data_IF_936258449517
#
_entry.id   IF_936258449517
#
_cell.length_a   1.000
_cell.length_b   1.000
_cell.length_c   1.000
_cell.angle_alpha   90.00
_cell.angle_beta   90.00
_cell.angle_gamma   90.00
#
_symmetry.space_group_name_H-M   'P 1'
#
loop_
_entity.id
_entity.type
_entity.pdbx_description
1 polymer ?
#
# COMPACT_ATOMS: atom_id res chain seq x y z
N UNK A 1 13.27 -13.87 -25.53
CA UNK A 1 12.87 -13.04 -24.46
C UNK A 1 12.15 -12.61 -23.88
N UNK A 2 11.75 -13.23 -22.69
CA UNK A 2 9.79 -12.78 -22.91
C UNK A 2 9.85 -11.47 -21.90
N UNK A 3 8.63 -10.54 -22.54
CA UNK A 3 8.46 -9.27 -22.04
C UNK A 3 7.52 -9.84 -20.84
N UNK A 4 7.79 -9.72 -19.87
CA UNK A 4 6.88 -10.31 -18.34
C UNK A 4 6.06 -8.97 -18.14
N UNK A 5 4.69 -8.96 -17.45
CA UNK A 5 3.94 -7.96 -17.01
C UNK A 5 4.71 -7.11 -15.88
N UNK A 6 4.37 -5.99 -15.67
CA UNK A 6 4.25 -5.00 -14.36
C UNK A 6 4.91 -5.77 -13.81
N UNK A 7 5.70 -5.65 -12.95
CA UNK A 7 5.81 -6.34 -11.36
C UNK A 7 5.86 -7.96 -11.58
N UNK A 8 6.90 -8.56 -12.63
CA UNK A 8 6.93 -9.74 -12.65
C UNK A 8 8.13 -9.73 -13.52
N UNK A 9 8.91 -10.94 -12.85
CA UNK A 9 10.41 -11.24 -13.20
C UNK A 9 10.71 -12.48 -13.15
N UNK A 10 12.18 -13.24 -13.70
CA UNK A 10 12.77 -14.40 -14.36
C UNK A 10 12.38 -14.58 -15.74
N UNK A 11 13.24 -15.67 -16.02
CA UNK A 11 13.14 -16.53 -17.10
C UNK A 11 11.95 -16.53 -17.72
N UNK A 12 10.82 -17.15 -17.02
CA UNK A 12 9.09 -17.57 -17.23
C UNK A 12 8.31 -16.69 -16.62
N UNK A 13 8.29 -15.39 -15.75
CA UNK A 13 7.68 -14.22 -15.26
C UNK A 13 7.13 -15.16 -14.12
N UNK A 14 8.10 -15.61 -13.33
CA UNK A 14 7.59 -16.82 -12.06
C UNK A 14 7.77 -15.91 -10.91
N UNK A 15 8.68 -15.07 -10.98
CA UNK A 15 9.27 -14.38 -9.91
C UNK A 15 8.13 -13.21 -9.50
N UNK A 16 7.52 -12.86 -8.14
CA UNK A 16 6.16 -11.54 -8.33
C UNK A 16 7.45 -10.40 -7.52
N UNK A 17 7.55 -9.10 -7.83
CA UNK A 17 8.38 -8.55 -7.96
C UNK A 17 7.76 -6.94 -7.35
N UNK A 18 5.64 -7.56 -7.79
CA UNK A 18 5.12 -6.10 -7.72
C UNK A 18 4.93 -5.42 -6.04
N UNK A 19 5.93 -5.70 -5.57
CA UNK A 19 5.59 -5.38 -4.00
C UNK A 19 7.32 -4.34 -4.05
N UNK A 20 8.02 -4.80 -5.04
CA UNK A 20 9.41 -3.63 -4.75
C UNK A 20 9.51 -2.97 -5.82
N UNK A 21 8.25 -2.40 -6.45
CA UNK A 21 7.99 -1.43 -6.95
C UNK A 21 7.61 -0.20 -5.75
N UNK A 22 6.37 -0.84 -4.69
CA UNK A 22 5.96 -0.37 -3.93
C UNK A 22 6.08 -0.05 -2.84
N UNK A 23 6.62 1.20 -2.10
CA UNK A 23 7.25 1.75 -0.96
C UNK A 23 6.55 1.76 0.19
N UNK A 24 5.45 1.28 0.59
CA UNK A 24 4.63 1.62 1.91
C UNK A 24 5.55 1.51 2.93
N UNK A 25 5.75 2.76 3.64
CA UNK A 25 6.34 3.30 5.01
C UNK A 25 6.13 2.58 5.76
N UNK A 26 4.37 3.19 6.43
CA UNK A 26 3.94 2.53 7.97
C UNK A 26 2.72 1.85 7.58
N UNK A 27 3.52 -0.10 6.68
CA UNK A 27 2.53 -0.38 6.23
C UNK A 27 3.18 -1.81 5.56
N UNK A 28 2.25 -2.51 4.87
CA UNK A 28 2.60 -3.57 4.08
C UNK A 28 2.21 -3.65 2.87
N UNK A 29 3.20 -4.55 2.36
CA UNK A 29 2.60 -4.23 0.81
C UNK A 29 2.08 -5.44 0.58
N UNK A 30 0.64 -5.38 -0.16
CA UNK A 30 -0.28 -6.50 -0.25
C UNK A 30 -0.27 -6.02 -1.79
N UNK A 31 -0.65 -7.52 -2.51
CA UNK A 31 -1.36 -7.63 -4.15
C UNK A 31 -2.27 -8.91 -4.23
N UNK A 32 -3.10 -8.51 -4.75
CA UNK A 32 -4.63 -9.07 -5.42
C UNK A 32 -4.36 -9.20 -6.67
N UNK A 33 -5.22 -10.72 -6.78
CA UNK A 33 -5.51 -10.57 -8.30
C UNK A 33 -6.51 -10.26 -8.72
N UNK A 34 -6.96 -9.22 -9.61
CA UNK A 34 -8.40 -8.88 -10.40
C UNK A 34 -8.72 -10.09 -11.48
N UNK A 35 -10.32 -9.99 -11.50
CA UNK A 35 -10.90 -11.22 -12.26
C UNK A 35 -10.27 -10.83 -13.66
N UNK A 36 -9.60 -9.74 -14.45
CA UNK A 36 -9.28 -9.93 -15.46
C UNK A 36 -7.66 -10.52 -15.92
N UNK A 37 -7.26 -11.05 -14.96
CA UNK A 37 -6.12 -11.63 -14.66
C UNK A 37 -4.95 -10.63 -14.75
N UNK A 38 -5.10 -9.26 -14.49
CA UNK A 38 -4.28 -8.15 -13.82
C UNK A 38 -3.82 -8.19 -12.52
N UNK A 39 -2.38 -8.47 -11.44
CA UNK A 39 -2.28 -7.84 -10.63
C UNK A 39 -1.98 -6.44 -9.94
N UNK A 40 -2.92 -6.20 -8.93
CA UNK A 40 -2.92 -4.85 -8.33
C UNK A 40 -2.10 -4.94 -6.78
N UNK A 41 -1.21 -3.65 -6.37
CA UNK A 41 -0.38 -3.69 -5.73
C UNK A 41 -1.05 -2.59 -4.96
N UNK A 42 -1.40 -2.84 -3.75
CA UNK A 42 -1.75 -2.01 -2.69
C UNK A 42 -1.12 -1.92 -1.28
N UNK A 43 -0.86 -0.17 -0.52
CA UNK A 43 -0.30 -0.74 0.60
C UNK A 43 -1.58 -0.72 1.79
N UNK A 44 -1.27 -2.16 2.54
CA UNK A 44 -2.23 -2.31 3.77
C UNK A 44 -1.23 -1.71 4.98
N UNK A 45 -2.25 -0.42 5.07
CA UNK A 45 -1.52 0.52 6.37
C UNK A 45 -1.25 0.42 7.57
N UNK A 46 -0.98 0.18 8.53
CA UNK A 46 -0.70 0.14 10.10
C UNK A 46 -1.92 0.98 10.45
N UNK A 47 -2.79 0.43 11.58
CA UNK A 47 -3.38 1.46 12.29
C UNK A 47 -3.59 2.95 12.11
N UNK A 48 -3.52 4.08 12.49
CA UNK A 48 -3.15 5.65 12.59
C UNK A 48 -2.41 5.94 11.33
N UNK A 49 -2.32 5.07 9.91
CA UNK A 49 -1.67 5.89 8.47
C UNK A 49 -2.59 5.23 7.60
N UNK A 50 -2.34 6.67 6.37
CA UNK A 50 -3.47 6.29 5.43
C UNK A 50 -2.53 7.18 4.05
N UNK A 51 -2.94 7.12 2.88
CA UNK A 51 -1.70 7.29 1.70
C UNK A 51 -1.84 6.23 1.25
N UNK A 52 -1.35 6.56 -0.13
CA UNK A 52 -1.19 5.35 -1.01
C UNK A 52 0.27 4.75 -0.83
N UNK A 53 1.36 5.19 0.06
CA UNK A 53 2.13 4.15 0.60
C UNK A 53 2.44 4.35 2.09
N UNK A 54 0.97 4.95 2.93
CA UNK A 54 1.13 4.64 4.40
C UNK A 54 2.47 5.44 5.12
N UNK A 55 2.38 6.41 3.96
CA UNK A 55 3.13 7.67 4.65
C UNK A 55 2.50 8.81 5.33
N UNK A 56 0.89 9.25 5.82
CA UNK A 56 0.32 10.04 6.03
C UNK A 56 -0.23 9.20 7.53
N UNK A 57 -0.13 9.98 8.48
CA UNK A 57 -0.30 9.71 9.87
C UNK A 57 -1.51 10.35 9.87
N UNK A 58 -2.57 9.39 10.59
CA UNK A 58 -3.85 9.98 10.66
C UNK A 58 -3.77 10.40 11.76
N UNK A 59 -3.59 12.01 11.88
CA UNK A 59 -3.64 12.59 13.36
C UNK A 59 -5.09 12.20 13.83
N UNK A 60 -5.51 11.58 15.26
CA UNK A 60 -6.67 11.50 15.85
C UNK A 60 -6.97 12.79 15.97
N UNK A 61 -6.50 13.65 16.25
CA UNK A 61 -5.98 15.10 16.54
C UNK A 61 -6.60 16.06 15.89
N UNK A 62 -6.31 15.87 14.69
CA UNK A 62 -6.82 16.95 13.96
C UNK A 62 -8.21 16.58 13.16
N UNK A 63 -8.99 15.52 13.58
CA UNK A 63 -10.06 15.15 13.13
C UNK A 63 -11.21 15.56 14.53
N UNK A 64 -10.09 16.48 15.25
CA UNK A 64 -10.78 17.23 16.58
C UNK A 64 -11.54 18.61 16.31
N UNK A 65 -11.92 18.95 14.78
CA UNK A 65 -13.32 19.34 14.69
C UNK A 65 -14.43 19.45 14.89
N UNK A 66 -14.73 18.39 15.92
CA UNK A 66 -15.91 17.98 16.85
C UNK A 66 -15.89 17.19 17.61
N UNK A 67 -14.20 16.76 18.32
CA UNK A 67 -14.46 16.75 20.11
C UNK A 67 -13.40 18.14 20.35
N UNK A 68 -14.09 18.63 21.87
CA UNK A 68 -13.36 19.75 22.54
C UNK A 68 -11.85 18.89 23.16
N UNK A 69 -10.85 18.85 22.63
CA UNK A 69 -9.56 18.64 23.13
C UNK A 69 -9.92 19.27 24.95
N UNK A 70 -10.21 18.52 26.13
CA UNK A 70 -10.66 19.14 26.99
C UNK A 70 -9.32 18.64 27.71
N UNK A 71 -9.05 20.05 28.57
CA UNK A 71 -8.06 19.78 29.87
C UNK A 71 -6.97 20.34 29.37
N UNK A 72 -6.16 21.86 30.17
CA UNK A 72 -6.54 21.89 31.63
C UNK A 72 -6.73 22.65 31.74
#
# INVERSE_FOLDING_TARGET
>A
MCKCKTGFSGRHCEEIRICDLVSCIHGTCKYDLFENGDYVSFCNCNPGYQGKDCSIDIDECADKVNYPCLNN
#
